data_IF_846936996039
#
_entry.id   IF_846936996039
#
_cell.length_a   1.000
_cell.length_b   1.000
_cell.length_c   1.000
_cell.angle_alpha   90.00
_cell.angle_beta   90.00
_cell.angle_gamma   90.00
#
_symmetry.space_group_name_H-M   'P 1'
#
loop_
_entity.id
_entity.type
_entity.pdbx_description
1 polymer ?
#
# COMPACT_ATOMS: atom_id res chain seq x y z
N UNK A 1 5.39 -3.77 10.85
CA UNK A 1 5.77 -3.70 12.40
C UNK A 1 5.72 -5.62 12.80
N UNK A 2 4.83 -6.70 12.87
CA UNK A 2 5.39 -7.74 13.30
C UNK A 2 6.20 -8.43 12.60
N UNK A 3 6.83 -8.48 11.28
CA UNK A 3 7.56 -9.03 10.77
C UNK A 3 9.21 -8.93 11.33
N UNK A 4 9.80 -8.00 11.29
CA UNK A 4 10.96 -7.51 11.69
C UNK A 4 11.08 -6.94 12.69
N UNK A 5 10.10 -6.15 12.93
CA UNK A 5 10.41 -5.11 14.42
C UNK A 5 9.56 -5.44 15.57
N UNK A 6 8.27 -6.36 15.91
CA UNK A 6 7.95 -5.95 16.84
C UNK A 6 6.98 -7.70 16.57
N UNK A 7 7.77 -8.41 16.86
CA UNK A 7 7.29 -10.01 17.33
C UNK A 7 6.54 -10.53 17.89
N UNK A 8 5.47 -11.02 18.10
CA UNK A 8 4.68 -11.74 19.46
C UNK A 8 5.45 -12.29 20.27
N UNK A 9 5.45 -12.27 21.81
CA UNK A 9 5.97 -12.91 22.42
C UNK A 9 5.39 -14.38 22.99
N UNK A 10 6.36 -15.67 23.41
CA UNK A 10 5.75 -16.43 23.91
C UNK A 10 4.61 -16.29 25.44
N UNK A 11 3.80 -16.87 25.57
CA UNK A 11 2.77 -16.87 26.35
C UNK A 11 3.29 -17.03 27.58
N UNK A 12 4.66 -17.45 28.31
CA UNK A 12 4.85 -17.32 29.25
C UNK A 12 5.72 -16.10 29.72
N UNK A 13 5.90 -15.32 28.24
CA UNK A 13 6.76 -14.02 28.77
C UNK A 13 6.10 -12.87 28.38
N UNK A 14 4.53 -13.13 28.20
CA UNK A 14 3.77 -11.73 27.75
C UNK A 14 3.65 -11.13 28.66
N UNK A 15 3.74 -11.36 30.00
CA UNK A 15 3.63 -9.80 31.11
C UNK A 15 4.64 -9.55 32.23
N UNK A 16 4.82 -8.76 32.64
CA UNK A 16 5.23 -8.70 33.81
C UNK A 16 4.37 -9.19 34.92
N UNK A 17 5.15 -9.37 36.00
CA UNK A 17 4.70 -9.95 37.53
C UNK A 17 4.41 -11.42 37.06
N UNK A 18 4.12 -12.46 35.80
CA UNK A 18 3.47 -13.52 35.77
C UNK A 18 4.57 -14.01 34.87
N UNK A 19 4.25 -15.55 34.79
CA UNK A 19 5.01 -16.31 34.12
C UNK A 19 6.52 -16.29 34.36
N UNK A 20 7.33 -16.39 33.60
CA UNK A 20 8.89 -16.33 33.39
C UNK A 20 9.34 -15.07 34.12
N UNK A 21 8.48 -14.18 34.20
CA UNK A 21 8.53 -12.87 35.07
C UNK A 21 8.16 -12.66 36.31
N UNK A 22 8.02 -13.92 37.12
CA UNK A 22 7.28 -14.25 38.41
C UNK A 22 7.98 -13.33 39.04
N UNK A 23 7.34 -12.35 40.04
CA UNK A 23 8.35 -11.54 41.12
C UNK A 23 8.48 -9.99 40.73
N UNK A 24 8.80 -10.28 39.46
CA UNK A 24 9.15 -8.45 38.77
C UNK A 24 7.94 -8.05 38.20
N UNK A 25 7.66 -6.30 39.00
CA UNK A 25 6.21 -6.09 38.35
C UNK A 25 6.61 -5.36 37.25
N UNK A 26 7.99 -4.68 36.88
CA UNK A 26 7.81 -3.65 35.89
C UNK A 26 9.44 -4.31 34.93
N UNK A 27 9.61 -5.85 35.06
CA UNK A 27 10.18 -6.32 33.68
C UNK A 27 11.40 -5.53 33.93
N UNK A 28 12.20 -5.90 35.07
CA UNK A 28 13.50 -5.06 34.94
C UNK A 28 14.89 -6.05 34.61
N UNK A 29 14.35 -7.33 35.00
CA UNK A 29 14.89 -7.97 34.69
C UNK A 29 14.46 -9.21 33.32
N UNK A 30 15.50 -9.29 32.21
CA UNK A 30 15.43 -10.06 31.40
C UNK A 30 15.41 -11.95 31.76
N UNK A 31 14.58 -12.47 31.96
CA UNK A 31 14.58 -14.01 32.13
C UNK A 31 15.37 -15.10 31.19
N UNK A 32 15.43 -15.90 30.98
CA UNK A 32 16.85 -16.88 30.48
C UNK A 32 15.90 -17.27 29.39
N UNK A 33 14.40 -17.69 29.22
CA UNK A 33 13.54 -18.41 29.04
C UNK A 33 12.83 -16.90 27.58
N UNK A 34 13.06 -16.01 27.89
CA UNK A 34 12.26 -15.17 27.66
C UNK A 34 13.82 -14.35 26.30
N UNK A 35 12.58 -14.17 24.71
CA UNK A 35 13.63 -13.42 24.11
C UNK A 35 13.90 -12.07 24.31
N UNK A 36 14.52 -10.95 23.56
CA UNK A 36 15.23 -9.86 23.95
C UNK A 36 13.99 -8.98 23.48
N UNK A 37 13.66 -8.15 23.76
CA UNK A 37 13.40 -6.82 23.15
C UNK A 37 14.15 -6.00 22.82
N UNK A 38 14.38 -5.15 21.02
CA UNK A 38 13.65 -6.11 20.52
C UNK A 38 14.57 -6.87 19.86
N UNK A 39 13.98 -7.57 18.54
CA UNK A 39 12.58 -7.38 17.94
C UNK A 39 11.64 -7.84 18.41
N UNK A 40 11.48 -8.41 19.48
CA UNK A 40 10.37 -8.62 20.42
C UNK A 40 9.44 -7.97 20.64
N UNK A 41 8.00 -8.01 20.80
CA UNK A 41 7.58 -6.96 21.75
C UNK A 41 7.99 -6.61 23.25
N UNK A 42 7.67 -5.72 23.97
CA UNK A 42 7.79 -5.69 25.11
C UNK A 42 6.77 -6.49 25.93
N UNK A 43 6.88 -6.74 27.11
CA UNK A 43 5.99 -7.72 27.90
C UNK A 43 5.05 -6.58 28.37
N UNK A 44 3.96 -6.96 28.57
CA UNK A 44 2.13 -5.80 28.97
C UNK A 44 2.68 -5.65 30.45
N UNK A 45 2.11 -5.09 31.10
CA UNK A 45 2.06 -3.98 32.67
C UNK A 45 1.50 -4.94 33.24
N UNK A 46 1.62 -5.53 34.47
CA UNK A 46 1.11 -5.89 35.28
C UNK A 46 0.07 -4.74 36.26
N UNK A 47 -0.99 -4.60 35.02
CA UNK A 47 -2.46 -3.51 35.50
C UNK A 47 -3.43 -4.18 35.34
N UNK A 48 -4.38 -4.09 36.42
CA UNK A 48 -5.96 -3.80 36.08
C UNK A 48 -7.09 -3.34 35.02
N UNK A 49 -8.04 -3.96 34.52
CA UNK A 49 -8.61 -3.58 33.41
C UNK A 49 -9.43 -1.66 34.00
N UNK A 50 -9.52 -1.81 35.09
CA UNK A 50 -10.00 -0.46 35.97
C UNK A 50 -8.98 0.54 35.88
N UNK A 51 -8.05 0.26 35.46
CA UNK A 51 -7.38 1.86 35.17
C UNK A 51 -7.04 2.31 34.22
N UNK A 52 -8.06 2.32 33.14
CA UNK A 52 -8.46 2.67 31.83
C UNK A 52 -8.89 4.12 32.51
N UNK A 53 -9.33 4.80 33.03
CA UNK A 53 -9.96 5.83 33.87
C UNK A 53 -9.22 6.62 34.87
N UNK A 54 -7.86 5.84 35.16
CA UNK A 54 -7.19 6.29 36.41
C UNK A 54 -6.17 7.77 35.74
N UNK A 55 -5.96 8.88 36.60
CA UNK A 55 -4.86 9.49 36.66
C UNK A 55 -4.00 9.29 36.66
N UNK A 56 -3.54 8.25 37.52
CA UNK A 56 -2.36 8.43 38.32
C UNK A 56 -2.16 6.54 38.27
N UNK A 57 -0.69 6.00 38.09
CA UNK A 57 -1.06 4.12 37.31
C UNK A 57 -0.57 3.85 38.84
N UNK A 58 0.01 4.61 39.81
CA UNK A 58 0.77 4.47 41.21
C UNK A 58 -0.13 3.59 42.18
N UNK A 59 -1.73 4.01 42.00
CA UNK A 59 -2.54 3.75 42.68
C UNK A 59 -3.27 2.51 42.41
N UNK A 60 -3.08 2.15 40.90
CA UNK A 60 -3.57 1.13 40.70
C UNK A 60 -3.84 -0.49 41.10
N UNK A 61 -4.35 -0.90 40.95
CA UNK A 61 -4.81 -2.39 41.43
C UNK A 61 -3.68 -3.55 40.54
N UNK A 62 -3.56 -4.40 40.78
CA UNK A 62 -2.83 -5.44 40.26
C UNK A 62 -3.67 -7.09 40.10
N UNK A 63 -4.93 -6.64 40.10
CA UNK A 63 -5.86 -7.84 39.91
C UNK A 63 -6.40 -8.40 38.82
N UNK A 64 -6.73 -9.20 38.26
CA UNK A 64 -7.34 -9.34 36.82
C UNK A 64 -8.88 -8.97 37.11
N UNK A 65 -9.51 -8.96 36.16
CA UNK A 65 -8.81 -8.76 34.69
C UNK A 65 -7.57 -7.76 34.12
N UNK A 66 -7.06 -8.03 33.43
CA UNK A 66 -5.88 -7.32 33.29
C UNK A 66 -5.90 -6.83 31.99
N UNK A 67 -5.46 -5.20 31.31
CA UNK A 67 -5.45 -4.40 30.76
C UNK A 67 -4.63 -5.00 29.56
N UNK A 68 -4.96 -5.09 28.06
CA UNK A 68 -4.52 -5.53 27.13
C UNK A 68 -3.65 -4.67 26.49
N UNK A 69 -3.15 -4.95 25.16
CA UNK A 69 -2.30 -4.10 24.31
C UNK A 69 -3.04 -3.13 23.82
N UNK A 70 -4.23 -3.52 23.40
CA UNK A 70 -5.41 -2.57 22.49
C UNK A 70 -5.60 -1.70 24.05
N UNK A 71 -5.72 -1.62 25.18
CA UNK A 71 -6.72 -0.73 25.99
C UNK A 71 -5.24 -0.28 26.55
N UNK A 72 -3.92 0.26 25.68
CA UNK A 72 -2.71 0.61 26.60
C UNK A 72 -2.58 2.17 25.44
N UNK A 73 -3.21 2.89 25.48
CA UNK A 73 -2.86 4.35 25.20
C UNK A 73 -1.42 5.24 24.93
N UNK A 74 -0.81 4.49 24.56
CA UNK A 74 0.56 5.38 23.95
C UNK A 74 1.06 6.40 24.13
N UNK A 75 -0.01 6.84 23.25
CA UNK A 75 -0.36 8.92 22.91
C UNK A 75 -0.39 9.91 23.89
N UNK A 76 -1.01 9.23 24.87
CA UNK A 76 -1.41 9.93 25.74
C UNK A 76 -0.68 10.21 27.44
N UNK A 77 -0.50 11.12 27.49
CA UNK A 77 0.81 11.24 29.19
C UNK A 77 1.06 10.63 29.93
N UNK A 78 -0.56 9.88 30.58
CA UNK A 78 -0.79 9.23 31.73
C UNK A 78 0.19 7.63 31.23
N UNK A 79 -0.25 7.25 30.26
CA UNK A 79 0.26 5.79 29.88
C UNK A 79 1.40 6.04 29.22
N UNK A 80 2.03 6.96 28.64
CA UNK A 80 3.52 7.50 27.99
C UNK A 80 4.44 7.91 29.27
N UNK A 81 4.53 8.46 30.09
CA UNK A 81 5.17 8.23 31.48
C UNK A 81 4.81 7.61 32.87
N UNK A 82 3.74 7.01 32.69
CA UNK A 82 3.15 6.41 33.32
C UNK A 82 4.56 5.12 34.40
N UNK A 83 4.72 4.94 36.00
CA UNK A 83 5.79 4.18 36.24
C UNK A 83 5.71 2.89 35.80
N UNK A 84 4.87 1.94 35.39
CA UNK A 84 4.35 0.75 34.77
C UNK A 84 4.30 0.69 32.88
N UNK A 85 3.61 1.12 32.34
CA UNK A 85 3.46 1.38 30.84
C UNK A 85 4.46 1.70 30.21
N UNK A 86 5.62 2.92 30.70
CA UNK A 86 6.56 3.85 30.37
C UNK A 86 7.59 3.14 29.35
N UNK A 87 8.17 1.56 30.02
CA UNK A 87 9.34 1.02 29.19
C UNK A 87 8.38 0.58 28.18
N UNK A 88 6.91 -0.05 28.52
CA UNK A 88 6.01 -0.98 27.19
C UNK A 88 6.18 0.04 26.39
N UNK A 89 5.54 1.30 26.33
CA UNK A 89 5.16 2.59 25.60
C UNK A 89 6.85 3.18 24.69
N UNK A 90 7.72 3.32 25.08
CA UNK A 90 9.24 3.43 24.62
C UNK A 90 9.76 2.41 23.78
N UNK A 91 8.98 1.04 24.23
CA UNK A 91 9.44 0.00 23.10
C UNK A 91 8.24 0.00 22.16
N UNK A 92 7.49 0.06 22.14
CA UNK A 92 6.19 -0.07 21.33
C UNK A 92 6.69 1.66 20.10
N UNK A 93 7.29 2.55 20.92
CA UNK A 93 7.16 3.67 20.16
C UNK A 93 8.55 3.67 18.99
N UNK A 94 9.50 2.98 20.12
CA UNK A 94 10.89 2.46 18.99
C UNK A 94 10.88 1.37 18.40
N UNK A 95 10.16 0.91 17.93
CA UNK A 95 9.27 -0.06 17.05
C UNK A 95 8.89 0.16 15.87
N UNK A 96 7.47 1.07 16.67
CA UNK A 96 6.85 2.21 15.27
C UNK A 96 7.47 2.80 14.39
N UNK A 97 8.81 3.45 15.03
CA UNK A 97 9.46 4.32 14.31
C UNK A 97 10.41 3.68 13.43
N UNK A 98 11.20 2.08 13.67
CA UNK A 98 11.89 1.52 12.88
C UNK A 98 10.96 1.33 11.83
N UNK A 99 9.81 1.02 12.06
CA UNK A 99 8.74 0.14 11.34
C UNK A 99 8.82 1.59 9.79
N UNK A 100 8.64 2.58 10.39
CA UNK A 100 8.04 4.05 9.74
C UNK A 100 9.17 3.73 8.70
N UNK A 101 10.32 3.77 8.59
CA UNK A 101 11.24 3.70 7.47
C UNK A 101 10.97 2.97 6.41
N UNK A 102 10.72 1.90 6.19
CA UNK A 102 10.35 0.93 4.80
C UNK A 102 8.83 1.73 4.49
N UNK A 103 7.94 2.29 5.24
CA UNK A 103 7.13 2.71 5.02
C UNK A 103 7.24 3.80 3.82
N UNK A 104 8.35 4.34 4.55
CA UNK A 104 8.60 5.90 3.48
C UNK A 104 9.34 5.68 2.39
N UNK A 105 10.23 4.79 2.40
CA UNK A 105 10.89 4.12 1.10
C UNK A 105 10.42 3.68 0.25
N UNK A 106 8.99 2.71 0.09
CA UNK A 106 8.34 2.89 -0.75
C UNK A 106 7.71 4.05 -1.93
N UNK A 107 7.20 4.58 -1.57
CA UNK A 107 6.94 6.04 -2.20
C UNK A 107 7.99 7.15 -2.49
N UNK A 108 9.40 7.23 -2.05
CA UNK A 108 10.50 7.86 -2.27
C UNK A 108 11.22 6.72 -3.94
N UNK A 109 10.73 5.10 -3.56
CA UNK A 109 11.78 4.53 -4.46
C UNK A 109 10.92 5.10 -5.93
N UNK A 110 9.35 5.02 -5.58
CA UNK A 110 8.33 5.49 -6.62
C UNK A 110 8.85 6.94 -7.61
N UNK A 111 9.35 8.01 -7.10
CA UNK A 111 9.48 8.65 -7.07
C UNK A 111 10.66 8.73 -7.88
N UNK A 112 11.65 8.04 -7.77
CA UNK A 112 12.98 8.34 -8.27
C UNK A 112 12.76 7.83 -9.42
N UNK A 113 11.82 6.15 -9.16
CA UNK A 113 12.04 5.32 -10.49
C UNK A 113 11.37 5.80 -11.66
N UNK A 114 10.01 6.36 -10.72
CA UNK A 114 8.77 6.96 -11.96
C UNK A 114 9.59 7.44 -13.50
N UNK A 115 10.40 8.72 -13.66
CA UNK A 115 11.12 9.14 -14.66
C UNK A 115 11.90 7.92 -15.63
N UNK A 116 12.87 7.42 -14.81
CA UNK A 116 13.43 6.68 -15.21
C UNK A 116 12.88 5.71 -16.44
N UNK A 117 11.95 4.73 -15.90
CA UNK A 117 10.45 3.66 -16.09
C UNK A 117 9.98 4.33 -17.00
N UNK A 118 9.46 5.36 -16.77
CA UNK A 118 8.44 6.08 -18.09
C UNK A 118 9.32 6.10 -19.27
N UNK A 119 10.64 6.81 -19.21
CA UNK A 119 11.08 6.72 -20.32
C UNK A 119 11.73 5.33 -21.04
N UNK A 120 11.92 4.11 -20.11
CA UNK A 120 12.21 3.12 -20.75
C UNK A 120 10.88 2.52 -21.24
N UNK A 121 9.63 2.80 -21.08
CA UNK A 121 8.33 1.78 -21.11
C UNK A 121 8.25 2.74 -22.85
N UNK A 122 8.17 4.01 -22.75
CA UNK A 122 8.30 4.91 -23.70
C UNK A 122 8.88 4.72 -25.38
N UNK A 123 10.08 4.39 -24.96
CA UNK A 123 11.41 3.87 -25.52
C UNK A 123 11.51 2.38 -26.22
N UNK A 124 10.52 1.29 -25.16
CA UNK A 124 10.94 -0.02 -25.18
C UNK A 124 9.56 -0.40 -26.16
N UNK A 125 8.61 0.33 -26.19
CA UNK A 125 7.27 -0.03 -26.63
C UNK A 125 6.60 -1.64 -25.66
N UNK A 126 5.62 -2.51 -26.48
CA UNK A 126 5.26 -3.60 -26.12
C UNK A 126 4.59 -3.10 -24.51
N UNK A 127 3.88 -2.33 -24.56
CA UNK A 127 2.85 -1.91 -22.85
C UNK A 127 2.27 -2.59 -22.29
N UNK A 128 1.87 -3.90 -22.84
CA UNK A 128 0.80 -5.22 -22.45
C UNK A 128 1.86 -6.15 -22.16
N UNK A 129 3.17 -6.12 -22.81
CA UNK A 129 4.13 -7.40 -21.84
C UNK A 129 4.98 -6.74 -20.74
N UNK A 130 4.92 -5.32 -20.88
CA UNK A 130 5.47 -4.59 -20.02
C UNK A 130 4.76 -4.55 -18.67
N UNK A 131 3.41 -4.65 -18.43
CA UNK A 131 2.73 -5.06 -17.45
C UNK A 131 2.50 -6.18 -16.88
N UNK A 132 2.29 -7.11 -17.54
CA UNK A 132 2.54 -8.57 -17.80
C UNK A 132 3.61 -8.79 -17.12
N UNK A 133 4.86 -8.62 -16.83
CA UNK A 133 6.32 -8.10 -16.58
C UNK A 133 5.89 -7.50 -15.12
N UNK A 134 5.17 -6.55 -15.03
CA UNK A 134 5.13 -5.68 -13.85
C UNK A 134 4.19 -6.39 -12.66
N UNK A 135 3.35 -7.20 -13.17
CA UNK A 135 2.37 -7.57 -12.30
C UNK A 135 3.02 -9.27 -12.00
N UNK A 136 3.74 -9.92 -12.38
CA UNK A 136 4.68 -10.93 -12.07
C UNK A 136 5.74 -10.52 -11.56
N UNK A 137 6.76 -9.54 -11.16
CA UNK A 137 7.20 -8.72 -10.37
C UNK A 137 7.07 -8.35 -9.19
N UNK A 138 5.33 -7.49 -8.91
CA UNK A 138 4.41 -7.36 -8.14
C UNK A 138 4.71 -9.29 -7.24
N UNK A 139 3.84 -9.72 -7.89
CA UNK A 139 3.65 -11.21 -7.23
C UNK A 139 5.16 -11.93 -6.52
N UNK A 140 6.38 -11.58 -7.09
CA UNK A 140 7.61 -11.76 -6.42
C UNK A 140 8.09 -11.07 -4.95
N UNK A 141 7.99 -10.12 -5.50
CA UNK A 141 7.64 -8.94 -4.28
C UNK A 141 7.25 -9.54 -3.13
N UNK A 142 5.52 -9.90 -3.06
CA UNK A 142 4.87 -10.24 -1.98
C UNK A 142 5.15 -11.69 -1.58
N UNK A 143 5.73 -12.49 -2.87
CA UNK A 143 6.28 -14.19 -2.12
C UNK A 143 7.35 -13.84 -1.51
N UNK A 144 8.42 -12.36 -1.95
CA UNK A 144 9.44 -12.67 -1.00
C UNK A 144 8.81 -12.03 0.78
N UNK A 145 8.11 -11.10 0.58
CA UNK A 145 7.38 -10.33 1.85
C UNK A 145 6.85 -11.19 2.94
N UNK A 146 6.15 -12.23 2.20
CA UNK A 146 5.64 -13.18 2.72
C UNK A 146 6.35 -14.75 3.44
N UNK A 147 7.43 -15.44 2.59
CA UNK A 147 7.78 -16.11 2.75
C UNK A 147 9.17 -16.55 3.30
N UNK A 148 9.85 -15.23 3.23
CA UNK A 148 11.67 -15.05 3.12
C UNK A 148 12.02 -14.43 3.94
N UNK A 149 13.16 -14.77 4.36
CA UNK A 149 13.89 -13.78 5.70
C UNK A 149 14.65 -12.45 5.17
N UNK A 150 14.72 -12.29 3.83
CA UNK A 150 15.20 -11.04 3.18
C UNK A 150 14.97 -9.79 3.89
N UNK A 151 15.70 -9.10 4.03
CA UNK A 151 15.67 -7.79 4.24
C UNK A 151 14.48 -6.75 3.91
N UNK A 152 13.72 -6.46 4.58
CA UNK A 152 11.89 -5.50 4.08
C UNK A 152 12.17 -4.48 3.14
N UNK A 153 13.57 -4.06 3.04
CA UNK A 153 13.86 -2.63 2.00
C UNK A 153 13.94 -3.48 0.58
N UNK A 154 14.19 -4.87 0.03
CA UNK A 154 14.23 -5.11 -0.84
C UNK A 154 13.17 -5.64 -1.65
N UNK A 155 11.70 -6.07 -0.98
CA UNK A 155 10.69 -6.98 -1.56
C UNK A 155 10.15 -5.23 -2.24
N UNK A 156 9.96 -4.13 -0.46
CA UNK A 156 9.57 -3.15 -0.95
C UNK A 156 9.71 -1.81 -2.24
N UNK A 157 11.12 -2.12 -2.19
CA UNK A 157 11.74 -1.44 -3.49
C UNK A 157 11.68 -2.50 -5.19
N UNK A 158 11.43 -3.63 -5.01
CA UNK A 158 11.11 -4.36 -5.86
C UNK A 158 9.46 -4.07 -6.22
N UNK A 159 8.33 -3.65 -5.30
CA UNK A 159 7.00 -3.35 -5.84
C UNK A 159 6.89 -2.13 -5.81
N UNK A 160 7.71 -1.11 -5.91
CA UNK A 160 7.74 0.31 -5.97
C UNK A 160 7.83 0.05 -7.37
N UNK A 161 9.17 -0.46 -7.85
CA UNK A 161 9.48 -0.47 -9.31
C UNK A 161 8.98 -1.12 -10.00
N UNK A 162 7.92 -2.27 -10.02
CA UNK A 162 6.95 -2.96 -10.55
C UNK A 162 5.72 -1.96 -10.64
N UNK A 163 5.39 -1.48 -9.73
CA UNK A 163 4.08 -0.05 -9.75
C UNK A 163 4.29 0.72 -10.65
N UNK A 164 5.64 1.28 -10.46
CA UNK A 164 5.85 2.59 -11.27
C UNK A 164 6.04 2.25 -12.69
N UNK A 165 6.62 0.89 -13.20
CA UNK A 165 6.82 0.23 -14.62
C UNK A 165 4.98 0.39 -15.24
N UNK A 166 4.25 -0.31 -14.05
CA UNK A 166 2.83 -0.81 -14.61
C UNK A 166 2.24 0.98 -14.63
N UNK A 167 2.56 1.80 -14.00
CA UNK A 167 1.31 2.93 -13.91
C UNK A 167 2.14 3.37 -15.31
N UNK A 168 3.26 3.72 -15.92
CA UNK A 168 3.98 4.22 -17.03
C UNK A 168 3.31 3.58 -17.75
N UNK A 169 3.48 2.06 -18.09
CA UNK A 169 2.68 1.73 -18.83
C UNK A 169 1.16 1.49 -19.32
N UNK A 170 0.36 1.24 -18.30
CA UNK A 170 -1.10 1.43 -18.16
C UNK A 170 -2.16 2.94 -18.30
N UNK A 171 -1.54 3.73 -17.86
CA UNK A 171 -1.77 5.29 -17.74
C UNK A 171 -2.47 5.88 -19.12
N UNK A 172 -1.51 6.03 -19.68
CA UNK A 172 -1.53 6.17 -21.13
C UNK A 172 -1.91 5.48 -22.18
N UNK A 173 -2.02 4.12 -21.83
CA UNK A 173 -2.77 3.05 -23.02
C UNK A 173 -4.60 3.24 -22.71
N UNK A 174 -4.64 3.56 -21.67
CA UNK A 174 -6.45 4.17 -21.46
C UNK A 174 -6.94 4.78 -22.27
N UNK A 175 -5.84 6.14 -22.52
CA UNK A 175 -6.55 6.86 -23.41
C UNK A 175 -6.53 6.42 -24.56
N UNK A 176 -5.32 5.45 -25.61
CA UNK A 176 -5.34 5.13 -26.59
C UNK A 176 -7.12 3.83 -26.69
N UNK A 177 -7.50 3.40 -25.59
CA UNK A 177 -8.40 2.49 -25.85
C UNK A 177 -9.76 3.27 -25.91
N UNK A 178 -10.12 4.28 -26.18
CA UNK A 178 -11.36 5.32 -26.20
C UNK A 178 -11.26 6.37 -26.99
N UNK A 179 -12.42 6.92 -27.51
CA UNK A 179 -12.71 7.97 -27.75
C UNK A 179 -11.89 9.36 -27.54
N UNK A 180 -11.90 10.58 -28.24
CA UNK A 180 -11.26 11.32 -27.68
C UNK A 180 -11.87 12.22 -26.45
N UNK A 181 -13.56 11.99 -27.00
CA UNK A 181 -14.21 12.66 -26.14
C UNK A 181 -14.20 12.26 -24.76
N UNK A 182 -14.41 10.89 -24.67
CA UNK A 182 -14.54 10.43 -22.86
C UNK A 182 -13.41 9.52 -22.47
N UNK A 183 -12.00 10.48 -23.01
CA UNK A 183 -10.81 9.98 -22.34
C UNK A 183 -11.22 10.07 -20.75
N UNK A 184 -11.75 11.83 -20.60
CA UNK A 184 -11.58 12.16 -19.25
C UNK A 184 -12.55 11.49 -18.13
N UNK A 185 -13.54 10.38 -18.57
CA UNK A 185 -14.62 9.79 -18.05
C UNK A 185 -14.09 8.20 -18.22
N UNK A 186 -12.98 8.21 -18.69
CA UNK A 186 -12.62 6.17 -19.16
C UNK A 186 -11.60 6.79 -17.94
N UNK A 187 -10.89 7.65 -17.86
CA UNK A 187 -9.76 8.01 -16.43
C UNK A 187 -10.42 8.24 -14.97
N UNK A 188 -11.52 8.82 -14.96
CA UNK A 188 -12.57 8.82 -13.76
C UNK A 188 -12.86 7.64 -13.07
N UNK A 189 -13.83 6.79 -14.05
CA UNK A 189 -13.59 5.40 -14.26
C UNK A 189 -13.24 4.74 -13.34
N UNK A 190 -11.80 4.50 -14.07
CA UNK A 190 -10.37 3.88 -13.90
C UNK A 190 -9.90 4.63 -12.17
N UNK A 191 -10.09 5.47 -11.93
CA UNK A 191 -9.51 6.06 -10.49
C UNK A 191 -10.56 5.97 -9.62
N UNK A 192 -11.70 6.01 -9.69
CA UNK A 192 -13.18 5.36 -9.20
C UNK A 192 -12.76 3.80 -8.30
N UNK A 193 -12.61 3.15 -9.40
CA UNK A 193 -11.93 1.59 -9.28
C UNK A 193 -11.15 1.63 -8.47
N UNK A 194 -9.76 2.53 -8.42
CA UNK A 194 -8.44 2.71 -7.71
C UNK A 194 -9.09 3.39 -5.93
N UNK A 195 -9.97 3.90 -6.24
CA UNK A 195 -10.43 4.22 -4.64
C UNK A 195 -11.33 3.43 -4.11
N UNK A 196 -12.01 2.01 -5.13
CA UNK A 196 -12.89 1.55 -4.04
C UNK A 196 -11.83 0.35 -3.62
N UNK A 197 -10.55 -0.11 -4.29
CA UNK A 197 -10.00 -1.02 -3.60
C UNK A 197 -9.04 -0.36 -2.73
N UNK A 198 -8.78 1.06 -2.30
CA UNK A 198 -8.41 1.15 -1.25
C UNK A 198 -8.85 1.38 -0.07
N UNK A 199 -10.37 1.45 -0.80
CA UNK A 199 -11.50 1.35 0.92
C UNK A 199 -11.37 -0.26 1.02
N UNK A 200 -11.78 -0.91 0.07
CA UNK A 200 -11.79 -2.08 0.41
C UNK A 200 -10.69 -3.09 1.16
N UNK A 201 -9.70 -3.13 0.72
CA UNK A 201 -8.50 -3.77 1.42
C UNK A 201 -8.29 -3.20 2.42
N UNK A 202 -8.17 -2.08 3.06
CA UNK A 202 -7.96 -2.14 4.68
C UNK A 202 -8.83 -2.37 5.40
N UNK A 203 -10.22 -2.23 4.88
CA UNK A 203 -11.03 -3.21 5.48
C UNK A 203 -10.98 -4.33 5.88
N UNK A 204 -10.79 -5.53 4.97
CA UNK A 204 -10.89 -6.68 4.80
C UNK A 204 -9.12 -6.90 5.60
N UNK A 205 -8.79 -6.39 5.99
CA UNK A 205 -7.05 -6.74 7.05
C UNK A 205 -7.56 -6.89 8.40
N UNK A 206 -8.49 -5.67 8.67
CA UNK A 206 -9.09 -5.45 9.69
C UNK A 206 -9.98 -6.42 10.08
N UNK A 207 -10.80 -6.98 9.46
CA UNK A 207 -11.86 -8.00 9.72
C UNK A 207 -11.05 -8.98 10.19
N UNK A 208 -10.05 -9.45 9.19
CA UNK A 208 -9.50 -10.71 9.45
C UNK A 208 -8.58 -10.74 10.33
N UNK A 209 -8.01 -9.49 10.48
CA UNK A 209 -7.28 -9.45 12.56
C UNK A 209 -8.07 -9.67 13.08
N UNK A 210 -9.48 -8.79 13.49
CA UNK A 210 -10.70 -9.05 14.55
C UNK A 210 -10.76 -10.95 14.56
N UNK A 211 -10.82 -11.79 13.11
CA UNK A 211 -11.32 -13.07 13.84
C UNK A 211 -9.52 -14.02 13.84
N UNK A 212 -9.03 -13.85 13.62
CA UNK A 212 -7.67 -14.74 13.42
C UNK A 212 -6.82 -13.98 14.38
N UNK A 213 -7.04 -12.96 15.03
CA UNK A 213 -5.91 -12.23 16.07
C UNK A 213 -4.44 -12.01 15.98
N UNK A 214 -3.97 -12.48 14.72
CA UNK A 214 -2.69 -12.78 14.05
C UNK A 214 -2.43 -12.26 12.76
N UNK A 215 -1.80 -11.24 12.53
CA UNK A 215 -1.67 -11.09 10.86
C UNK A 215 -0.65 -11.83 10.13
N UNK A 216 0.60 -12.10 10.29
CA UNK A 216 1.09 -13.00 9.89
C UNK A 216 0.81 -14.12 9.84
N UNK A 217 0.73 -15.39 9.18
CA UNK A 217 0.74 -15.43 7.67
C UNK A 217 -0.48 -14.91 6.75
N UNK A 218 -1.50 -14.67 7.33
CA UNK A 218 -2.92 -14.45 6.57
C UNK A 218 -3.30 -13.40 5.77
N UNK A 219 -2.27 -12.36 6.04
CA UNK A 219 -2.46 -11.40 5.24
C UNK A 219 -1.69 -11.50 4.12
N UNK A 220 0.24 -11.58 4.07
CA UNK A 220 0.64 -12.02 2.61
C UNK A 220 -0.24 -12.94 2.51
N UNK A 221 -0.79 -13.76 2.56
CA UNK A 221 -1.84 -14.94 1.39
C UNK A 221 -2.56 -14.26 0.90
N UNK A 222 -3.50 -13.27 1.37
CA UNK A 222 -4.14 -12.39 0.46
C UNK A 222 -3.84 -11.42 -0.46
N UNK A 223 -2.73 -10.74 0.04
CA UNK A 223 -2.09 -9.87 -0.93
C UNK A 223 -1.53 -10.74 -1.94
N UNK A 224 -1.00 -11.89 -1.70
CA UNK A 224 -0.50 -12.77 -2.93
C UNK A 224 -1.56 -13.20 -3.94
N UNK A 225 -2.61 -13.40 -3.24
CA UNK A 225 -4.03 -13.96 -4.29
C UNK A 225 -4.38 -12.33 -4.79
N UNK A 226 -4.84 -11.50 -4.54
CA UNK A 226 -4.78 -10.08 -5.10
C UNK A 226 -4.10 -9.91 -6.24
N UNK A 227 -2.55 -10.15 -6.29
CA UNK A 227 -1.17 -9.88 -6.99
C UNK A 227 -1.49 -11.29 -8.22
N UNK A 228 -2.13 -12.61 -7.77
CA UNK A 228 -2.11 -13.24 -8.61
C UNK A 228 -3.32 -12.87 -9.76
N UNK A 229 -4.75 -12.81 -8.62
CA UNK A 229 -5.63 -12.14 -9.59
C UNK A 229 -5.09 -10.86 -10.43
N UNK A 230 -4.73 -10.01 -9.74
CA UNK A 230 -3.80 -9.21 -11.03
C UNK A 230 -3.39 -9.20 -12.14
N UNK A 231 -2.24 -10.39 -12.03
CA UNK A 231 -1.80 -11.13 -13.03
C UNK A 231 -2.47 -11.46 -13.99
N UNK A 232 -3.37 -12.56 -13.57
CA UNK A 232 -4.68 -13.24 -14.73
C UNK A 232 -5.00 -11.94 -15.76
N UNK A 233 -5.50 -10.53 -14.91
CA UNK A 233 -6.37 -9.76 -15.48
C UNK A 233 -5.69 -8.92 -16.52
N UNK A 234 -3.81 -8.98 -16.07
CA UNK A 234 -2.81 -8.54 -16.89
C UNK A 234 -2.66 -9.30 -18.24
N UNK A 235 -2.66 -10.98 -18.00
CA UNK A 235 -2.69 -11.80 -19.10
C UNK A 235 -3.97 -11.71 -20.02
N UNK A 236 -5.03 -11.67 -19.28
CA UNK A 236 -6.14 -11.81 -19.87
C UNK A 236 -5.82 -10.36 -20.96
N UNK A 237 -5.70 -9.37 -20.67
CA UNK A 237 -5.19 -7.96 -20.97
C UNK A 237 -4.46 -8.28 -22.27
N UNK A 238 -3.66 -8.88 -21.97
CA UNK A 238 -2.25 -9.53 -23.46
C UNK A 238 -3.52 -10.10 -24.48
N UNK A 239 -3.30 -11.25 -23.99
CA UNK A 239 -4.42 -12.61 -24.99
C UNK A 239 -5.71 -11.73 -25.72
N UNK A 240 -6.56 -10.63 -25.22
CA UNK A 240 -7.33 -9.86 -25.76
C UNK A 240 -7.03 -8.62 -27.01
N UNK A 241 -5.72 -7.97 -26.34
CA UNK A 241 -4.60 -7.37 -26.82
C UNK A 241 -4.41 -8.57 -28.44
N UNK A 242 -3.79 -9.62 -28.10
CA UNK A 242 -3.31 -10.17 -29.26
C UNK A 242 -4.53 -10.67 -30.28
N UNK A 243 -5.29 -10.93 -29.76
CA UNK A 243 -6.71 -12.12 -30.43
C UNK A 243 -7.99 -10.66 -31.25
N UNK A 244 -7.84 -9.53 -30.95
CA UNK A 244 -9.10 -8.68 -31.12
C UNK A 244 -8.23 -7.49 -31.69
N UNK A 245 -6.93 -7.34 -31.48
CA UNK A 245 -6.47 -5.52 -31.75
C UNK A 245 -5.19 -5.90 -32.31
N UNK A 246 -4.72 -6.91 -32.72
CA UNK A 246 -3.69 -7.39 -33.47
C UNK A 246 -2.15 -6.73 -32.82
N UNK A 247 -2.21 -6.46 -31.91
CA UNK A 247 -0.75 -5.89 -31.06
C UNK A 247 -1.05 -4.44 -31.16
N UNK A 248 -2.02 -3.60 -30.91
CA UNK A 248 -2.11 -1.88 -31.87
C UNK A 248 -1.65 -1.32 -30.36
N UNK A 249 -1.18 -2.20 -28.65
CA UNK A 249 -0.61 -1.23 -27.66
C UNK A 249 0.40 -2.04 -27.94
N UNK A 250 1.16 -2.16 -28.63
CA UNK A 250 2.61 -2.85 -28.89
C UNK A 250 3.22 -1.88 -29.55
N UNK A 251 2.76 -0.87 -30.48
CA UNK A 251 3.35 -0.10 -31.17
C UNK A 251 3.98 0.98 -30.41
N UNK A 252 5.12 1.22 -30.93
CA UNK A 252 6.33 2.73 -30.75
C UNK A 252 5.89 3.53 -30.37
N UNK A 253 4.75 4.11 -31.30
CA UNK A 253 3.78 5.37 -31.60
C UNK A 253 2.37 4.94 -31.08
N UNK A 254 1.65 5.74 -30.21
CA UNK A 254 0.50 5.53 -29.39
C UNK A 254 -0.34 6.25 -30.70
N UNK A 255 -0.37 5.66 -31.68
CA UNK A 255 -2.02 5.89 -32.45
C UNK A 255 -3.14 5.84 -31.95
N UNK A 256 -4.13 6.63 -31.68
CA UNK A 256 -5.52 6.62 -31.80
C UNK A 256 -6.13 5.26 -32.35
N UNK A 257 -7.29 4.69 -32.21
CA UNK A 257 -7.84 3.68 -32.94
C UNK A 257 -8.06 3.88 -34.42
N UNK A 258 -7.89 3.78 -35.30
CA UNK A 258 -8.52 4.02 -36.60
C UNK A 258 -9.77 4.16 -36.56
N UNK A 259 -10.59 3.86 -35.98
CA UNK A 259 -12.21 3.65 -35.67
C UNK A 259 -12.67 4.75 -34.86
N UNK A 260 -12.06 5.40 -34.48
CA UNK A 260 -11.79 6.78 -33.22
C UNK A 260 -11.00 8.02 -34.53
N UNK A 261 -10.15 7.92 -35.21
CA UNK A 261 -9.87 9.00 -35.77
C UNK A 261 -11.71 9.21 -36.94
N UNK A 262 -12.06 10.32 -36.37
CA UNK A 262 -13.24 10.99 -37.01
C UNK A 262 -12.95 10.60 -38.79
N UNK A 263 -13.68 9.88 -39.91
CA UNK A 263 -13.59 10.21 -40.93
C UNK A 263 -14.33 11.52 -41.06
N UNK A 264 -12.60 12.39 -41.91
CA UNK A 264 -13.23 13.69 -42.10
C UNK A 264 -14.40 13.93 -42.99
N UNK A 265 -15.10 14.09 -42.52
CA UNK A 265 -16.64 14.90 -43.20
C UNK A 265 -15.76 15.50 -44.43
N UNK A 266 -15.78 16.10 -45.35
CA UNK A 266 -14.92 17.50 -46.29
C UNK A 266 -16.01 18.15 -45.36
N UNK A 267 -15.37 18.73 -44.93
CA UNK A 267 -16.21 20.24 -44.52
C UNK A 267 -16.41 20.95 -46.04
N UNK A 268 -17.61 21.33 -46.38
CA UNK A 268 -17.99 22.22 -47.50
C UNK A 268 -17.84 23.36 -46.75
N UNK A 269 -16.76 24.41 -48.31
CA UNK A 269 -16.24 24.98 -48.23
C UNK A 269 -16.69 26.39 -47.45
N UNK A 270 -17.92 26.06 -48.13
CA UNK A 270 -18.94 26.92 -46.98
C UNK A 270 -18.53 26.76 -45.86
N UNK A 271 -18.85 25.65 -45.05
CA UNK A 271 -18.45 25.45 -43.53
C UNK A 271 -17.43 26.11 -43.14
N UNK A 272 -16.76 25.68 -44.19
CA UNK A 272 -14.92 26.09 -43.43
C UNK A 272 -14.62 27.48 -43.39
N UNK A 273 -15.38 28.59 -44.33
CA UNK A 273 -15.76 30.28 -44.49
C UNK A 273 -16.45 30.52 -43.16
N UNK A 274 -17.62 29.61 -43.06
CA UNK A 274 -18.51 30.09 -41.79
C UNK A 274 -17.10 30.17 -40.35
N UNK A 275 -16.81 29.27 -40.13
CA UNK A 275 -15.73 29.21 -38.85
C UNK A 275 -14.90 29.86 -39.21
N UNK A 276 -14.47 30.24 -40.29
CA UNK A 276 -13.29 31.09 -40.08
C UNK A 276 -13.72 32.97 -40.06
N UNK A 277 -14.66 33.12 -40.67
CA UNK A 277 -15.43 34.58 -40.46
C UNK A 277 -16.25 34.52 -38.67
N UNK A 278 -16.37 33.44 -38.16
CA UNK A 278 -16.74 33.67 -36.42
C UNK A 278 -15.37 34.62 -35.57
N UNK A 279 -15.71 35.60 -35.54
CA UNK A 279 -15.00 36.55 -34.58
C UNK A 279 -14.54 35.75 -33.40
N UNK A 280 -13.34 35.12 -32.91
CA UNK A 280 -12.67 34.74 -32.07
C UNK A 280 -13.85 33.91 -30.62
N UNK A 281 -13.91 33.00 -30.53
CA UNK A 281 -14.80 32.30 -29.93
C UNK A 281 -13.77 32.18 -28.67
N UNK A 282 -13.52 33.20 -27.74
CA UNK A 282 -12.65 32.94 -26.56
C UNK A 282 -12.41 31.72 -26.38
N UNK A 283 -10.89 31.55 -25.92
CA UNK A 283 -10.31 30.10 -25.84
C UNK A 283 -10.99 29.84 -24.65
N UNK A 284 -11.32 28.61 -24.58
CA UNK A 284 -11.72 27.66 -23.21
C UNK A 284 -10.57 27.01 -22.99
N UNK A 285 -9.62 27.68 -22.90
CA UNK A 285 -8.51 27.53 -22.40
C UNK A 285 -7.85 28.28 -21.22
N UNK A 286 -8.13 28.03 -20.39
CA UNK A 286 -7.88 28.37 -18.48
C UNK A 286 -6.67 29.04 -18.85
N UNK A 287 -6.52 30.66 -19.15
CA UNK A 287 -5.32 31.59 -18.60
C UNK A 287 -5.73 31.48 -17.17
N UNK A 288 -4.37 31.00 -16.62
CA UNK A 288 -3.77 31.27 -15.80
C UNK A 288 -3.32 32.74 -15.12
N UNK A 289 -3.84 32.97 -14.51
CA UNK A 289 -3.82 34.60 -14.36
C UNK A 289 -2.04 34.75 -13.58
N UNK A 290 -1.98 36.02 -13.93
CA UNK A 290 -1.08 36.93 -13.29
C UNK A 290 0.61 36.09 -12.81
#
# INVERSE_FOLDING_TARGET
>A
MERDYYKALPTECKRCGLGAYAGDNNCSSLPPACPPSPPFAHPLPLLSLSCMEATDQASCRQIPPYVSAVDINCDSDVWKHGPSTQAYCAAKYSAEQAAAGPLSVGPFAIAVSAPLFGYLVDKVGYRTFIALGSMAACLLAQTLLGFTSVSLYVPVVLQAAALSIFSAAMWPALSCCVEPHHVGTAYGVASAFLNVGLAIVPMFVVVEYSILHVYQPYLNVLFMGLALLGMGLAAMLVYVDFTKHCGHLHGRDMAPLASMTAVPTPLDATERQELLDRPHIQSYGTQAAS
#
